data_IF_450617037858
#
_entry.id   IF_450617037858
#
_cell.length_a   1.000
_cell.length_b   1.000
_cell.length_c   1.000
_cell.angle_alpha   90.00
_cell.angle_beta   90.00
_cell.angle_gamma   90.00
#
_symmetry.space_group_name_H-M   'P 1'
#
loop_
_entity.id
_entity.type
_entity.pdbx_description
1 polymer ?
#
# COMPACT_ATOMS: atom_id res chain seq x y z
N UNK A 1 20.15 -4.24 24.18
CA UNK A 1 19.40 -5.68 24.50
C UNK A 1 18.03 -5.41 25.37
N UNK A 2 17.03 -5.49 24.05
CA UNK A 2 15.71 -5.16 24.31
C UNK A 2 14.66 -5.52 23.16
N UNK A 3 15.14 -7.08 23.49
CA UNK A 3 14.22 -8.05 22.59
C UNK A 3 13.04 -8.09 23.39
N UNK A 4 12.22 -7.65 23.92
CA UNK A 4 11.09 -7.54 24.13
C UNK A 4 10.56 -8.56 22.91
N UNK A 5 9.87 -9.70 23.03
CA UNK A 5 9.24 -10.46 21.90
C UNK A 5 7.71 -9.57 21.71
N UNK A 6 7.25 -8.15 21.40
CA UNK A 6 6.34 -7.96 20.38
C UNK A 6 5.53 -9.18 20.20
N UNK A 7 4.41 -9.93 20.36
CA UNK A 7 3.60 -10.93 19.69
C UNK A 7 4.19 -10.34 18.26
N UNK A 8 4.16 -11.37 17.62
CA UNK A 8 4.05 -11.61 15.90
C UNK A 8 2.68 -10.46 15.98
N UNK A 9 2.12 -9.61 14.52
CA UNK A 9 1.24 -8.91 14.52
C UNK A 9 0.25 -9.68 13.80
N UNK A 10 -0.93 -9.94 14.01
CA UNK A 10 -1.83 -10.83 13.95
C UNK A 10 -2.71 -10.61 12.38
N UNK A 11 -2.15 -9.31 11.62
CA UNK A 11 -2.71 -8.99 10.06
C UNK A 11 -1.82 -8.02 9.78
N UNK A 12 -1.87 -7.37 8.23
CA UNK A 12 -1.00 -6.51 8.01
C UNK A 12 -1.37 -4.96 8.12
N UNK A 13 -2.64 -4.60 8.90
CA UNK A 13 -2.59 -3.53 9.70
C UNK A 13 -2.04 -3.72 11.01
N UNK A 14 -2.02 -4.82 11.62
CA UNK A 14 -0.72 -4.42 12.65
C UNK A 14 0.34 -4.26 12.44
N UNK A 15 1.20 -4.89 11.72
CA UNK A 15 2.20 -4.83 11.10
C UNK A 15 2.52 -3.21 10.72
N UNK A 16 1.93 -2.52 9.87
CA UNK A 16 1.40 -1.01 9.65
C UNK A 16 2.03 -0.42 10.93
N UNK A 17 0.74 -1.10 11.69
CA UNK A 17 0.79 -0.14 13.48
C UNK A 17 1.98 -0.24 14.08
N UNK A 18 3.00 -1.18 13.71
CA UNK A 18 4.16 -1.58 14.81
C UNK A 18 5.24 -0.93 13.92
N UNK A 19 5.28 -1.27 12.73
CA UNK A 19 6.27 -0.13 11.63
C UNK A 19 5.86 0.77 11.77
N UNK A 20 4.83 2.12 11.56
CA UNK A 20 4.71 3.33 11.95
C UNK A 20 5.18 3.56 13.15
N UNK A 21 4.93 3.43 14.39
CA UNK A 21 5.55 3.56 15.56
C UNK A 21 6.58 3.81 15.97
N UNK A 22 7.60 2.60 15.79
CA UNK A 22 9.18 2.20 15.52
C UNK A 22 9.69 3.30 14.72
N UNK A 23 9.00 3.72 13.37
CA UNK A 23 9.62 4.73 12.86
C UNK A 23 9.98 6.08 12.97
N UNK A 24 8.27 6.37 14.17
CA UNK A 24 8.37 7.51 14.68
C UNK A 24 9.37 7.58 15.74
N UNK A 25 9.66 6.46 16.81
CA UNK A 25 10.22 6.33 18.24
C UNK A 25 11.78 6.36 17.09
N UNK A 26 12.41 6.32 15.92
CA UNK A 26 13.47 6.15 15.54
C UNK A 26 13.91 7.65 15.15
N UNK A 27 12.29 8.47 14.86
CA UNK A 27 12.62 10.18 14.20
C UNK A 27 11.82 10.89 15.24
N UNK A 28 12.65 11.07 16.32
CA UNK A 28 11.57 12.05 17.36
C UNK A 28 11.72 13.75 16.96
N UNK A 29 12.83 13.40 15.84
CA UNK A 29 12.88 15.01 15.44
C UNK A 29 11.96 15.63 14.38
N UNK A 30 11.37 15.05 14.06
CA UNK A 30 10.31 15.10 12.78
C UNK A 30 8.98 15.20 13.31
N UNK A 31 8.12 16.18 13.12
CA UNK A 31 7.04 16.63 13.34
C UNK A 31 5.83 15.49 12.47
N UNK A 32 5.14 14.46 13.55
CA UNK A 32 4.35 13.32 12.71
C UNK A 32 2.85 14.11 12.73
N UNK A 33 1.77 13.46 11.61
CA UNK A 33 0.23 13.83 11.48
C UNK A 33 0.10 12.64 11.16
N UNK A 34 -0.94 12.11 11.44
CA UNK A 34 -1.32 11.43 10.83
C UNK A 34 -3.24 11.60 10.65
N UNK A 35 -3.71 11.05 9.72
CA UNK A 35 -4.67 11.68 8.81
C UNK A 35 -6.10 10.65 8.81
N UNK A 36 -6.91 10.61 9.93
CA UNK A 36 -8.23 9.69 10.42
C UNK A 36 -9.72 10.33 10.41
N UNK A 37 -9.87 9.41 9.52
CA UNK A 37 -11.66 9.83 9.79
C UNK A 37 -12.27 9.58 10.54
N UNK A 38 -11.88 9.03 11.61
CA UNK A 38 -12.64 8.54 12.68
C UNK A 38 -12.42 6.83 12.92
N UNK A 39 -11.56 6.09 12.13
CA UNK A 39 -11.45 4.90 11.56
C UNK A 39 -10.19 4.05 11.94
N UNK A 40 -9.26 4.70 12.72
CA UNK A 40 -8.35 4.94 13.27
C UNK A 40 -8.04 3.12 13.99
N UNK A 41 -8.79 3.00 15.12
CA UNK A 41 -9.06 1.95 15.86
C UNK A 41 -9.24 1.39 15.24
N UNK A 42 -10.72 1.10 14.19
CA UNK A 42 -11.23 0.04 13.84
C UNK A 42 -10.85 -0.52 12.20
N UNK A 43 -9.84 0.40 12.12
CA UNK A 43 -8.51 -0.25 11.22
C UNK A 43 -7.25 -0.68 11.52
N UNK A 44 -7.48 -1.05 12.95
CA UNK A 44 -5.96 -1.81 13.64
C UNK A 44 -5.10 -1.09 14.02
N UNK A 45 -5.48 0.22 13.93
CA UNK A 45 -4.08 0.83 14.66
C UNK A 45 -3.69 1.46 15.95
N UNK A 46 -3.91 0.81 16.97
CA UNK A 46 -3.88 1.17 18.16
C UNK A 46 -2.88 1.56 18.98
N UNK A 47 -1.47 1.05 18.60
CA UNK A 47 -0.49 1.50 18.88
C UNK A 47 -0.09 3.32 18.55
N UNK A 48 -0.25 3.69 17.28
CA UNK A 48 -0.74 4.53 17.03
C UNK A 48 -0.92 5.60 17.55
N UNK A 49 -2.22 5.22 17.57
CA UNK A 49 -2.90 6.24 18.55
C UNK A 49 -3.38 6.21 19.84
N UNK A 50 -2.32 5.38 20.47
CA UNK A 50 -1.77 5.45 22.20
C UNK A 50 -0.75 6.19 22.11
N UNK A 51 0.24 5.90 21.04
CA UNK A 51 1.34 6.94 21.14
C UNK A 51 1.54 8.24 20.88
N UNK A 52 0.73 8.82 19.67
CA UNK A 52 0.48 10.16 19.31
C UNK A 52 -1.03 11.20 19.01
N UNK A 53 -2.11 10.73 19.81
CA UNK A 53 -3.20 10.81 20.63
C UNK A 53 -4.49 11.59 19.38
N UNK A 54 -5.24 11.59 19.82
CA UNK A 54 -6.36 12.80 19.01
C UNK A 54 -5.87 13.83 19.27
N UNK A 55 -5.81 14.77 18.56
CA UNK A 55 -5.67 15.90 18.77
C UNK A 55 -7.02 16.54 18.90
N UNK A 56 -7.18 17.39 20.48
CA UNK A 56 -8.70 17.58 20.94
C UNK A 56 -8.44 19.42 21.57
N UNK A 57 -9.48 20.36 21.55
CA UNK A 57 -9.18 21.11 22.13
C UNK A 57 -9.30 21.14 24.00
N UNK A 58 -10.33 20.25 24.80
CA UNK A 58 -10.59 19.60 25.35
C UNK A 58 -10.58 17.96 25.50
N UNK A 59 -9.12 17.47 25.87
CA UNK A 59 -9.20 16.05 26.60
C UNK A 59 -9.92 15.63 27.33
N UNK A 60 -10.85 14.57 26.98
CA UNK A 60 -11.28 13.93 28.11
C UNK A 60 -9.95 13.08 28.57
N UNK A 61 -10.31 12.71 30.16
CA UNK A 61 -9.63 11.68 31.59
C UNK A 61 -10.06 9.75 30.54
N UNK A 62 -8.62 9.57 30.83
CA UNK A 62 -8.45 8.13 29.85
C UNK A 62 -8.55 7.80 28.63
N UNK A 63 -9.06 8.41 27.94
CA UNK A 63 -9.22 8.86 26.35
C UNK A 63 -7.51 9.15 25.33
N UNK A 64 -7.28 8.28 24.39
CA UNK A 64 -5.88 8.78 23.60
C UNK A 64 -5.77 9.90 23.52
N UNK A 65 -6.25 11.21 23.50
CA UNK A 65 -6.55 12.74 23.28
C UNK A 65 -5.45 13.19 24.22
N UNK A 66 -4.91 14.28 23.45
CA UNK A 66 -4.42 15.70 23.86
C UNK A 66 -4.01 17.01 23.01
N UNK A 67 -4.14 18.29 23.37
CA UNK A 67 -4.04 19.09 22.85
C UNK A 67 -2.75 19.23 22.04
N UNK A 68 -1.77 18.83 22.24
CA UNK A 68 -0.82 18.56 21.19
C UNK A 68 -1.20 17.41 20.24
N UNK A 69 -1.82 16.24 20.57
CA UNK A 69 -1.79 15.35 19.64
C UNK A 69 -1.12 15.12 18.07
N UNK A 70 -0.92 14.34 17.48
CA UNK A 70 -0.55 14.38 16.38
C UNK A 70 -1.58 13.45 15.28
N UNK A 71 -2.52 12.69 15.33
CA UNK A 71 -3.90 12.32 15.03
C UNK A 71 -4.85 13.41 14.79
N UNK A 72 -5.14 13.77 13.73
CA UNK A 72 -6.26 14.83 13.41
C UNK A 72 -6.85 13.92 12.76
N UNK A 73 -8.28 14.56 13.41
CA UNK A 73 -9.55 13.55 12.99
C UNK A 73 -10.90 13.89 13.10
N UNK A 74 -11.31 14.40 11.90
CA UNK A 74 -12.95 14.48 11.32
C UNK A 74 -13.19 13.60 10.76
N UNK A 75 -14.73 13.71 10.45
CA UNK A 75 -14.98 12.94 9.70
C UNK A 75 -15.58 13.34 8.44
N UNK A 76 -14.51 13.89 8.04
CA UNK A 76 -14.17 14.30 6.03
C UNK A 76 -12.91 13.79 6.16
N UNK A 77 -12.59 13.02 4.71
CA UNK A 77 -11.48 12.62 4.31
C UNK A 77 -10.58 13.91 4.12
N UNK A 78 -11.04 14.65 3.14
CA UNK A 78 -10.52 15.95 2.51
C UNK A 78 -9.44 16.58 3.80
N UNK A 79 -10.55 16.83 4.55
CA UNK A 79 -9.77 17.64 5.67
C UNK A 79 -8.95 17.09 6.18
N UNK A 80 -9.17 15.91 6.83
CA UNK A 80 -8.21 15.37 7.22
C UNK A 80 -6.35 14.81 6.55
N UNK A 81 -6.71 14.81 4.84
CA UNK A 81 -5.91 14.64 4.02
C UNK A 81 -4.97 15.71 4.12
N UNK A 82 -5.56 16.89 3.80
CA UNK A 82 -5.16 18.30 4.10
C UNK A 82 -4.10 18.76 4.92
N UNK A 83 -4.49 17.90 6.22
CA UNK A 83 -3.67 18.52 7.84
C UNK A 83 -2.26 17.63 7.57
N UNK A 84 -2.32 16.53 6.93
CA UNK A 84 -1.01 15.71 6.10
C UNK A 84 -0.22 16.19 5.42
N UNK A 85 -0.80 16.29 4.07
CA UNK A 85 -0.33 17.24 3.10
C UNK A 85 0.48 18.71 3.41
N UNK A 86 0.08 19.08 4.39
CA UNK A 86 0.55 20.58 5.12
C UNK A 86 1.88 20.03 5.75
N UNK A 87 2.07 19.00 6.23
CA UNK A 87 2.83 18.87 6.98
C UNK A 87 4.48 18.18 6.34
N UNK A 88 4.35 19.40 5.27
CA UNK A 88 5.68 19.42 4.57
C UNK A 88 7.37 19.08 5.47
N UNK A 89 8.16 17.79 5.47
CA UNK A 89 9.41 17.90 5.90
C UNK A 89 9.02 16.88 7.27
N UNK A 90 8.04 16.33 7.89
CA UNK A 90 7.37 15.34 8.80
C UNK A 90 7.19 14.18 8.23
N UNK A 91 6.91 13.59 8.98
CA UNK A 91 6.29 11.99 8.94
C UNK A 91 5.00 12.07 8.70
N UNK A 92 4.66 11.22 7.84
CA UNK A 92 2.64 11.58 7.41
C UNK A 92 2.39 10.16 7.33
N UNK A 93 1.46 10.11 7.67
CA UNK A 93 0.35 8.75 7.15
C UNK A 93 -1.38 9.18 7.43
N UNK A 94 -1.67 8.44 6.42
CA UNK A 94 -3.00 8.66 6.23
C UNK A 94 -3.95 7.59 6.01
N UNK A 95 -4.96 6.85 6.89
CA UNK A 95 -5.49 5.79 7.04
C UNK A 95 -7.62 5.53 6.89
N UNK A 96 -8.07 5.77 5.96
CA UNK A 96 -9.24 5.63 5.70
C UNK A 96 -9.43 4.28 5.18
N UNK A 97 -11.06 4.10 4.78
CA UNK A 97 -11.67 3.12 4.52
C UNK A 97 -11.49 3.42 3.02
N UNK A 98 -11.19 1.81 2.10
CA UNK A 98 -10.60 2.24 0.62
C UNK A 98 -11.60 3.28 -0.01
N UNK A 99 -13.17 2.98 0.66
CA UNK A 99 -14.23 3.26 -0.69
C UNK A 99 -14.44 5.18 -0.19
N UNK A 100 -14.44 5.39 1.37
CA UNK A 100 -14.08 6.93 0.92
C UNK A 100 -13.08 7.88 0.37
N UNK A 101 -11.65 6.93 0.60
CA UNK A 101 -10.71 7.51 0.16
C UNK A 101 -10.65 7.92 -1.14
N UNK A 102 -11.50 7.87 -1.95
CA UNK A 102 -11.54 8.76 -3.52
C UNK A 102 -11.70 10.59 -2.84
N UNK A 103 -12.27 10.75 -1.70
CA UNK A 103 -12.52 12.04 -1.79
C UNK A 103 -11.38 12.22 -1.33
N UNK A 104 -10.36 11.97 -1.25
CA UNK A 104 -8.99 12.55 -0.56
C UNK A 104 -8.36 12.95 -2.21
N UNK A 105 -8.73 12.41 -3.66
CA UNK A 105 -7.76 12.42 -4.78
C UNK A 105 -7.64 13.65 -5.17
N UNK A 106 -8.58 15.06 -5.10
CA UNK A 106 -8.37 16.02 -5.37
C UNK A 106 -6.97 16.39 -5.19
N UNK A 107 -6.72 16.56 -3.54
CA UNK A 107 -5.37 16.94 -3.24
C UNK A 107 -4.35 16.09 -3.49
N UNK A 108 -4.50 15.14 -3.03
CA UNK A 108 -3.27 13.88 -3.58
C UNK A 108 -3.17 14.47 -4.85
N UNK A 109 -3.87 14.59 -6.23
CA UNK A 109 -3.46 15.02 -7.74
C UNK A 109 -2.34 16.47 -7.21
N UNK A 110 -2.61 17.23 -6.43
CA UNK A 110 -1.95 18.43 -6.64
C UNK A 110 -0.72 18.85 -6.09
N UNK A 111 -0.45 17.39 -5.15
CA UNK A 111 0.93 17.16 -4.61
C UNK A 111 1.67 16.41 -5.75
N UNK A 112 1.10 15.34 -6.19
CA UNK A 112 1.85 14.44 -7.72
C UNK A 112 2.27 14.91 -8.20
N UNK A 113 1.00 15.66 -8.79
CA UNK A 113 1.46 17.32 -9.89
C UNK A 113 2.67 18.09 -9.59
N UNK A 114 2.50 18.85 -8.33
CA UNK A 114 3.53 19.92 -7.99
C UNK A 114 5.08 18.38 -7.23
N UNK A 115 5.37 17.60 -7.49
CA UNK A 115 6.21 16.35 -7.25
C UNK A 115 6.59 16.73 -8.46
N UNK A 116 6.05 16.30 -9.43
CA UNK A 116 6.37 15.65 -10.61
C UNK A 116 7.20 17.12 -11.55
N UNK A 117 6.68 17.99 -11.29
CA UNK A 117 7.01 19.35 -12.02
C UNK A 117 8.12 19.92 -11.50
N UNK A 118 8.58 19.48 -9.84
CA UNK A 118 10.09 19.01 -9.35
C UNK A 118 11.36 18.73 -10.37
N UNK A 119 10.89 16.94 -10.19
CA UNK A 119 11.60 16.65 -11.26
C UNK A 119 12.14 16.80 -12.38
N UNK A 120 11.09 17.31 -13.26
CA UNK A 120 11.12 17.68 -14.42
C UNK A 120 11.78 19.29 -14.79
N UNK A 121 11.94 19.92 -13.31
CA UNK A 121 12.89 20.89 -13.53
C UNK A 121 14.00 20.60 -13.20
N UNK A 122 14.34 20.20 -12.55
CA UNK A 122 15.38 18.70 -11.98
C UNK A 122 16.08 19.21 -10.45
N UNK A 123 14.68 19.57 -9.74
CA UNK A 123 14.94 19.85 -8.31
C UNK A 123 14.14 18.14 -8.06
N UNK A 124 15.19 18.15 -6.74
CA UNK A 124 14.58 17.00 -6.25
C UNK A 124 13.08 17.66 -4.97
N UNK A 125 12.43 16.79 -4.43
CA UNK A 125 11.06 17.04 -3.82
C UNK A 125 11.61 17.45 -2.17
N UNK A 126 11.72 18.18 -1.98
CA UNK A 126 11.61 18.57 -0.40
C UNK A 126 11.22 18.42 1.07
N UNK A 127 10.05 16.89 0.42
CA UNK A 127 9.99 16.25 1.58
C UNK A 127 9.37 14.65 1.45
N UNK A 128 9.38 14.12 2.47
CA UNK A 128 8.90 12.56 2.52
C UNK A 128 8.24 12.46 1.91
N UNK A 129 8.11 11.21 1.54
CA UNK A 129 7.06 10.23 0.32
C UNK A 129 5.35 10.14 1.76
N UNK A 130 4.21 10.44 1.53
CA UNK A 130 2.78 9.91 1.99
C UNK A 130 2.19 8.75 1.55
N UNK A 131 2.50 7.63 2.81
CA UNK A 131 2.11 6.51 2.60
C UNK A 131 0.24 6.86 3.20
N UNK A 132 -0.30 6.45 2.44
CA UNK A 132 -2.23 6.34 2.40
C UNK A 132 -2.36 4.99 2.61
N UNK A 133 -3.24 4.83 3.61
CA UNK A 133 -3.32 3.33 3.45
C UNK A 133 -4.90 3.20 3.84
N UNK A 134 -5.66 2.47 2.01
CA UNK A 134 -6.68 1.91 1.91
C UNK A 134 -6.84 0.28 2.51
N UNK A 135 -7.71 1.03 3.69
CA UNK A 135 -7.86 -0.79 4.59
C UNK A 135 -9.50 -0.13 4.30
N UNK A 136 -9.66 -1.79 5.26
CA UNK A 136 -11.00 -2.05 5.82
C UNK A 136 -11.81 -2.06 3.89
N UNK A 137 -11.00 -2.92 3.07
CA UNK A 137 -10.98 -2.67 1.47
C UNK A 137 -12.56 -3.27 0.76
N UNK A 138 -12.79 -3.11 -0.45
CA UNK A 138 -13.71 -4.31 -1.01
C UNK A 138 -14.01 -5.49 -0.73
N UNK A 139 -13.14 -5.94 -0.54
CA UNK A 139 -13.20 -7.78 -0.87
C UNK A 139 -13.32 -7.68 1.25
N UNK A 140 -13.72 -6.80 2.14
CA UNK A 140 -13.66 -7.09 3.37
C UNK A 140 -15.19 -6.72 4.37
N UNK A 141 -15.79 -5.59 3.28
CA UNK A 141 -16.83 -5.19 3.98
C UNK A 141 -18.40 -5.81 3.92
N UNK A 142 -17.99 -6.74 4.20
CA UNK A 142 -19.24 -7.51 3.92
C UNK A 142 -20.39 -6.99 5.06
N UNK A 143 -20.34 -6.34 6.04
CA UNK A 143 -21.41 -5.62 7.12
C UNK A 143 -21.58 -4.72 6.97
N UNK A 144 -21.23 -3.53 5.89
CA UNK A 144 -21.39 -2.33 5.63
C UNK A 144 -21.73 -2.67 4.05
N UNK A 145 -22.18 -3.78 3.23
CA UNK A 145 -23.09 -3.57 1.75
C UNK A 145 -22.19 -2.91 0.77
N UNK A 146 -22.90 -2.66 -0.61
CA UNK A 146 -22.52 -2.05 -1.53
C UNK A 146 -21.74 -0.87 -1.63
N UNK A 147 -22.09 0.02 -0.37
CA UNK A 147 -21.27 1.24 -0.12
C UNK A 147 -20.22 1.50 -0.09
N UNK A 148 -19.60 0.50 0.97
CA UNK A 148 -18.16 0.63 0.67
C UNK A 148 -17.28 -0.42 -0.22
N UNK A 149 -17.64 -0.70 -1.10
CA UNK A 149 -16.96 -1.40 -2.27
C UNK A 149 -16.65 -0.89 -3.38
N UNK A 150 -15.68 0.45 -3.00
CA UNK A 150 -15.09 0.56 -4.07
C UNK A 150 -14.00 1.14 -4.21
N UNK A 151 -13.26 0.28 -5.08
CA UNK A 151 -11.30 0.34 -5.45
C UNK A 151 -11.51 1.80 -6.26
N UNK A 152 -12.27 2.23 -6.45
CA UNK A 152 -11.35 3.75 -7.69
C UNK A 152 -10.67 4.75 -6.97
N UNK A 153 -10.50 4.87 -5.69
CA UNK A 153 -8.56 5.67 -5.27
C UNK A 153 -7.60 5.08 -6.11
N UNK A 154 -7.12 3.77 -5.62
CA UNK A 154 -6.14 3.17 -6.15
C UNK A 154 -6.35 2.78 -7.68
N UNK A 155 -6.88 2.64 -8.59
CA UNK A 155 -7.41 2.74 -9.83
C UNK A 155 -7.22 4.62 -10.58
N UNK A 156 -7.68 5.11 -9.82
CA UNK A 156 -7.33 6.69 -10.38
C UNK A 156 -6.16 7.21 -10.04
N UNK A 157 -5.07 6.48 -9.44
CA UNK A 157 -3.90 6.38 -9.06
C UNK A 157 -2.86 5.91 -9.64
N UNK A 158 -3.36 4.46 -10.70
CA UNK A 158 -2.57 4.39 -11.17
C UNK A 158 -2.33 4.69 -12.75
N UNK A 159 -3.87 5.76 -12.87
CA UNK A 159 -3.95 6.74 -13.96
C UNK A 159 -2.60 7.42 -13.65
N UNK A 160 -2.16 7.96 -12.61
CA UNK A 160 -1.41 9.16 -12.64
C UNK A 160 0.11 8.53 -13.05
N UNK A 161 1.24 9.32 -13.11
CA UNK A 161 2.39 9.42 -13.16
C UNK A 161 3.54 8.59 -11.81
N UNK A 162 3.84 7.04 -12.59
CA UNK A 162 4.42 5.76 -11.49
C UNK A 162 5.25 6.30 -10.22
N UNK A 163 6.25 7.64 -10.60
CA UNK A 163 7.20 7.86 -9.79
C UNK A 163 6.73 8.67 -9.30
N UNK A 164 5.70 8.94 -8.79
CA UNK A 164 5.16 10.40 -8.39
C UNK A 164 3.87 9.55 -7.44
N UNK A 165 3.20 8.82 -8.05
CA UNK A 165 2.08 8.33 -7.52
C UNK A 165 2.36 6.51 -7.77
N UNK A 166 2.52 6.16 -6.13
CA UNK A 166 2.82 4.30 -6.40
C UNK A 166 1.41 4.06 -5.73
N UNK A 167 1.32 3.17 -5.96
CA UNK A 167 -0.12 2.11 -5.50
C UNK A 167 0.83 0.62 -5.50
N UNK A 168 0.57 0.08 -4.19
CA UNK A 168 0.98 -0.81 -3.70
C UNK A 168 -0.24 -2.07 -3.09
N UNK A 169 0.17 -3.34 -3.52
CA UNK A 169 -1.09 -4.39 -2.50
C UNK A 169 -0.08 -5.11 -2.15
N UNK A 170 0.23 -4.72 -0.80
CA UNK A 170 0.37 -5.86 0.14
C UNK A 170 -0.29 -6.94 0.26
N UNK A 171 0.25 -8.22 0.27
CA UNK A 171 -0.70 -9.46 0.36
C UNK A 171 -0.60 -9.84 1.92
N UNK A 172 0.03 -9.96 2.68
CA UNK A 172 0.56 -10.44 3.97
C UNK A 172 1.18 -9.35 5.15
N UNK A 173 1.41 -9.69 6.62
CA UNK A 173 2.30 -8.64 7.76
C UNK A 173 3.36 -8.83 6.76
N UNK A 174 4.32 -8.86 6.70
CA UNK A 174 5.78 -8.69 6.05
C UNK A 174 5.96 -7.78 4.99
N UNK A 175 4.97 -8.02 3.68
CA UNK A 175 4.92 -7.00 2.80
C UNK A 175 4.56 -5.70 2.89
N UNK A 176 3.26 -5.58 4.08
CA UNK A 176 2.51 -4.59 4.80
C UNK A 176 3.63 -3.36 4.97
N UNK A 177 4.13 -4.33 6.39
CA UNK A 177 5.65 -3.14 7.06
C UNK A 177 6.54 -3.09 6.09
N UNK A 178 6.83 -3.80 4.78
CA UNK A 178 8.26 -3.72 4.36
C UNK A 178 7.63 -2.56 3.23
N UNK A 179 6.73 -2.20 2.90
CA UNK A 179 5.84 -1.99 1.36
C UNK A 179 5.81 -0.25 2.41
N UNK A 180 5.48 -0.13 3.90
CA UNK A 180 5.51 1.20 4.18
C UNK A 180 7.22 1.59 4.31
N UNK A 181 7.82 0.87 4.60
CA UNK A 181 9.54 1.30 5.12
C UNK A 181 9.87 1.84 3.91
N UNK A 182 9.70 1.18 2.52
CA UNK A 182 9.87 1.62 0.94
C UNK A 182 9.37 2.66 0.63
N UNK A 183 7.99 3.22 1.41
CA UNK A 183 7.59 4.41 0.83
C UNK A 183 8.52 5.41 1.86
N UNK A 184 8.98 5.60 2.89
CA UNK A 184 9.50 6.33 3.70
C UNK A 184 11.15 6.60 3.05
N UNK A 185 11.66 5.40 2.62
CA UNK A 185 12.81 5.91 1.93
C UNK A 185 12.76 7.00 0.53
N UNK A 186 11.44 7.01 -0.01
CA UNK A 186 11.44 7.84 -1.10
C UNK A 186 11.04 9.70 -0.72
N UNK A 187 11.10 9.87 -1.53
CA UNK A 187 10.68 11.45 -1.72
C UNK A 187 10.13 12.51 -2.97
N UNK A 188 9.09 13.33 -2.24
CA UNK A 188 7.58 13.54 -3.35
C UNK A 188 6.85 12.49 -3.59
N UNK A 189 6.68 11.70 -3.13
CA UNK A 189 5.70 10.12 -3.84
C UNK A 189 4.90 10.34 -2.65
N UNK A 190 3.47 10.39 -3.59
CA UNK A 190 2.40 9.57 -2.84
C UNK A 190 1.79 8.53 -2.88
N UNK A 191 2.29 7.65 -2.01
CA UNK A 191 2.08 6.00 -1.96
C UNK A 191 0.44 5.87 -1.67
N UNK A 192 -0.49 4.86 -1.76
CA UNK A 192 -1.71 3.83 -1.83
C UNK A 192 -1.61 3.03 -1.10
N UNK A 193 -1.16 2.48 -0.48
CA UNK A 193 -1.16 1.17 0.19
C UNK A 193 -2.37 0.88 0.32
N UNK A 194 -3.07 -0.61 -0.48
CA UNK A 194 -4.26 -1.43 -0.57
C UNK A 194 -3.94 -2.46 0.64
N UNK A 195 -4.48 -2.64 1.93
CA UNK A 195 -3.96 -3.75 2.67
C UNK A 195 -4.79 -3.86 3.43
N UNK A 196 -5.44 -5.41 3.46
CA UNK A 196 -6.10 -5.96 4.48
C UNK A 196 -6.33 -6.04 5.65
N UNK A 197 -7.08 -5.94 6.43
CA UNK A 197 -7.27 -5.75 7.78
C UNK A 197 -7.50 -6.99 8.71
N UNK A 198 -8.25 -7.91 7.49
CA UNK A 198 -8.41 -9.39 8.64
C UNK A 198 -7.08 -9.89 8.31
N UNK A 199 -6.90 -11.19 9.35
CA UNK A 199 -6.16 -11.81 8.83
C UNK A 199 -6.07 -12.56 7.70
N UNK A 200 -4.74 -12.84 7.45
CA UNK A 200 -4.65 -13.43 5.93
C UNK A 200 -3.88 -14.72 5.80
N UNK A 201 -3.27 -15.38 5.35
CA UNK A 201 -1.95 -16.43 5.68
C UNK A 201 -0.94 -15.70 5.50
N UNK A 202 0.40 -15.72 5.95
CA UNK A 202 1.58 -14.98 5.44
C UNK A 202 1.97 -16.26 4.12
N UNK A 203 2.62 -15.57 3.14
CA UNK A 203 2.96 -15.87 1.84
C UNK A 203 4.02 -15.71 1.53
N UNK A 204 5.01 -14.48 2.32
CA UNK A 204 6.13 -13.90 2.59
C UNK A 204 6.57 -13.59 3.37
N UNK A 205 8.11 -14.28 3.30
CA UNK A 205 8.98 -14.01 4.59
C UNK A 205 9.78 -12.48 4.19
N UNK A 206 10.35 -12.31 5.50
CA UNK A 206 10.92 -10.75 5.04
C UNK A 206 11.46 -10.39 3.87
N UNK A 207 12.92 -11.37 4.10
CA UNK A 207 13.38 -11.30 2.79
C UNK A 207 12.94 -11.42 1.72
N UNK A 208 11.83 -12.50 1.50
CA UNK A 208 11.09 -12.47 -0.12
C UNK A 208 10.15 -10.92 0.18
N UNK A 209 9.74 -10.24 1.07
CA UNK A 209 8.84 -9.20 0.87
C UNK A 209 9.39 -7.95 0.50
N UNK A 210 10.78 -7.73 1.15
CA UNK A 210 11.74 -7.13 0.75
C UNK A 210 12.31 -6.85 -1.18
N UNK A 211 12.93 -8.27 -1.62
CA UNK A 211 12.76 -8.58 -2.74
C UNK A 211 11.95 -8.21 -3.99
N UNK A 212 10.43 -8.81 -3.38
CA UNK A 212 9.15 -8.46 -3.90
C UNK A 212 9.26 -6.98 -4.24
N UNK A 213 9.08 -5.70 -3.28
CA UNK A 213 8.72 -4.61 -3.51
C UNK A 213 10.11 -3.94 -4.05
N UNK A 214 11.36 -4.08 -4.08
CA UNK A 214 12.19 -3.79 -4.36
C UNK A 214 12.30 -3.83 -6.67
N UNK A 215 11.57 -5.29 -6.45
CA UNK A 215 11.09 -5.67 -8.34
C UNK A 215 9.51 -5.19 -8.29
N UNK A 216 8.63 -5.05 -7.74
CA UNK A 216 7.65 -5.01 -8.04
C UNK A 216 6.41 -6.39 -7.54
N UNK A 217 7.39 -7.54 -7.92
CA UNK A 217 6.71 -8.47 -8.24
C UNK A 217 7.41 -10.01 -7.56
N UNK A 218 7.16 -10.96 -7.05
CA UNK A 218 7.50 -12.05 -7.25
C UNK A 218 6.58 -13.51 -7.27
N UNK A 219 7.69 -14.22 -8.24
CA UNK A 219 7.05 -16.37 -8.28
C UNK A 219 6.94 -16.51 -6.83
N UNK A 220 5.70 -17.07 -6.56
CA UNK A 220 5.61 -17.70 -5.43
C UNK A 220 4.84 -19.24 -5.46
N UNK A 221 5.14 -19.71 -6.57
CA UNK A 221 4.64 -21.05 -6.68
C UNK A 221 5.38 -21.33 -7.95
N UNK A 222 4.98 -22.54 -8.48
CA UNK A 222 5.22 -23.39 -9.37
C UNK A 222 6.53 -22.64 -10.30
N UNK A 223 7.07 -23.54 -11.74
CA UNK A 223 7.83 -23.16 -12.14
C UNK A 223 7.34 -22.08 -13.63
N UNK A 224 7.69 -21.26 -13.61
CA UNK A 224 7.40 -20.40 -15.00
C UNK A 224 7.84 -20.13 -16.50
N UNK A 225 8.87 -21.43 -16.47
CA UNK A 225 9.60 -21.88 -17.33
C UNK A 225 9.01 -23.14 -18.07
N UNK A 226 7.92 -23.65 -17.02
CA UNK A 226 7.30 -25.28 -17.56
C UNK A 226 5.95 -24.94 -17.62
N UNK A 227 5.52 -23.78 -16.74
CA UNK A 227 3.98 -23.41 -16.83
C UNK A 227 2.98 -23.04 -18.56
N UNK A 228 1.92 -23.85 -18.56
CA UNK A 228 1.28 -23.76 -19.66
C UNK A 228 0.60 -22.58 -19.63
N UNK A 229 0.01 -22.19 -17.96
CA UNK A 229 -0.68 -21.00 -17.69
C UNK A 229 -0.36 -20.07 -16.12
N UNK A 230 0.12 -18.84 -16.48
CA UNK A 230 0.62 -18.05 -15.23
C UNK A 230 -0.67 -17.16 -14.55
N UNK A 231 -0.71 -18.01 -13.25
CA UNK A 231 -2.02 -17.15 -12.66
C UNK A 231 -1.25 -15.70 -11.96
N UNK A 232 -1.71 -14.55 -12.33
CA UNK A 232 -1.25 -13.52 -12.04
C UNK A 232 -2.22 -12.44 -10.55
N UNK A 233 -2.05 -12.94 -9.72
CA UNK A 233 -2.05 -12.10 -8.31
C UNK A 233 -1.57 -10.58 -8.06
N UNK A 234 -2.84 -9.87 -7.36
CA UNK A 234 -2.81 -8.25 -7.79
C UNK A 234 -3.89 -8.26 -6.18
N UNK A 235 -2.95 -8.19 -4.81
CA UNK A 235 -4.13 -8.10 -3.76
C UNK A 235 -3.94 -9.20 -2.96
N UNK A 236 -4.45 -9.52 -1.37
CA UNK A 236 -4.08 -10.57 -0.84
C UNK A 236 -5.02 -11.55 -0.82
N UNK A 237 -6.24 -11.37 -1.20
CA UNK A 237 -7.47 -11.83 -1.11
C UNK A 237 -7.36 -12.81 -2.70
N UNK A 238 -6.65 -12.15 -3.83
CA UNK A 238 -6.37 -12.41 -5.04
C UNK A 238 -5.61 -13.60 -5.22
N UNK A 239 -4.47 -13.16 -3.92
CA UNK A 239 -3.18 -13.95 -3.86
C UNK A 239 -3.36 -15.93 -2.93
N UNK A 240 -4.54 -15.59 -2.66
CA UNK A 240 -4.83 -16.82 -1.79
C UNK A 240 -5.79 -17.54 -2.68
N UNK A 241 -6.56 -16.78 -3.77
CA UNK A 241 -7.13 -17.83 -4.75
C UNK A 241 -6.50 -18.30 -5.36
N UNK A 242 -5.32 -17.47 -6.12
CA UNK A 242 -4.24 -18.01 -7.05
C UNK A 242 -3.82 -19.09 -6.49
N UNK A 243 -3.28 -18.77 -5.30
CA UNK A 243 -2.49 -20.31 -4.88
C UNK A 243 -3.44 -21.45 -4.26
N UNK A 244 -4.89 -20.71 -3.94
CA UNK A 244 -5.98 -22.15 -4.42
C UNK A 244 -6.50 -22.74 -5.69
N UNK A 245 -6.14 -22.24 -6.71
CA UNK A 245 -6.62 -22.91 -8.00
C UNK A 245 -4.85 -23.45 -8.81
N UNK A 246 -3.88 -22.61 -8.45
CA UNK A 246 -2.56 -23.58 -8.44
C UNK A 246 -2.54 -24.94 -8.46
N UNK A 247 -3.14 -25.09 -6.58
CA UNK A 247 -3.05 -26.47 -6.13
C UNK A 247 -4.11 -27.38 -6.77
N UNK A 248 -5.16 -27.09 -7.01
CA UNK A 248 -6.36 -27.65 -8.22
C UNK A 248 -5.71 -27.84 -9.58
N UNK A 249 -5.26 -27.17 -9.96
CA UNK A 249 -4.58 -27.51 -11.44
C UNK A 249 -3.59 -28.37 -11.30
N UNK A 250 -2.64 -28.29 -10.38
CA UNK A 250 -1.41 -29.08 -10.28
C UNK A 250 -1.98 -30.54 -9.65
N UNK A 251 -3.10 -30.73 -9.45
CA UNK A 251 -3.24 -31.89 -8.63
C UNK A 251 -4.28 -32.68 -9.80
N UNK A 252 -4.74 -31.87 -11.12
CA UNK A 252 -4.86 -32.34 -12.32
C UNK A 252 -3.82 -32.66 -13.72
N UNK A 253 -2.53 -32.31 -12.89
CA UNK A 253 -1.31 -32.48 -14.01
C UNK A 253 -1.36 -31.38 -14.93
N UNK A 254 -1.80 -30.27 -14.58
CA UNK A 254 -1.95 -29.18 -15.54
C UNK A 254 -0.35 -27.78 -14.87
N UNK A 255 0.51 -28.14 -15.51
CA UNK A 255 1.91 -27.11 -15.13
C UNK A 255 0.91 -25.89 -15.22
N UNK A 256 1.23 -25.10 -13.84
CA UNK A 256 0.77 -23.70 -13.73
C UNK A 256 1.84 -22.67 -12.93
N UNK A 257 1.96 -21.95 -12.98
CA UNK A 257 2.57 -20.47 -11.93
C UNK A 257 2.09 -19.88 -11.41
N UNK A 258 2.52 -19.15 -10.05
CA UNK A 258 1.83 -18.20 -9.74
C UNK A 258 2.98 -17.11 -8.98
N UNK A 259 2.74 -15.67 -9.97
CA UNK A 259 3.18 -14.66 -9.64
C UNK A 259 2.62 -13.38 -8.97
N UNK A 260 3.36 -13.21 -7.82
CA UNK A 260 2.67 -11.30 -7.26
C UNK A 260 2.74 -10.58 -7.68
N UNK A 261 1.77 -9.62 -8.51
CA UNK A 261 2.76 -8.48 -8.34
C UNK A 261 2.11 -7.29 -7.17
N UNK A 262 2.97 -6.76 -6.53
CA UNK A 262 2.36 -5.90 -5.37
C UNK A 262 2.61 -4.38 -5.72
N UNK A 263 3.69 -3.98 -7.00
CA UNK A 263 3.17 -2.49 -7.29
C UNK A 263 3.13 -2.59 -8.75
N UNK A 264 1.54 -2.73 -9.23
CA UNK A 264 1.97 -2.53 -10.81
C UNK A 264 2.35 -1.38 -11.98
N UNK A 265 2.41 -0.26 -11.22
CA UNK A 265 3.12 1.08 -11.67
C UNK A 265 4.52 0.87 -12.35
N UNK A 266 5.16 -0.65 -12.24
CA UNK A 266 6.26 -1.03 -12.01
C UNK A 266 6.09 -1.59 -13.60
N UNK A 267 5.51 -2.41 -13.72
CA UNK A 267 5.06 -3.13 -14.87
C UNK A 267 4.14 -2.36 -16.25
N UNK A 268 4.19 -1.36 -16.37
CA UNK A 268 3.95 -0.77 -17.56
C UNK A 268 4.67 0.06 -18.35
N UNK A 269 4.17 0.18 -19.44
CA UNK A 269 4.73 0.57 -20.29
C UNK A 269 5.03 2.75 -19.98
N UNK A 270 6.76 2.72 -19.89
CA UNK A 270 6.88 4.22 -19.57
C UNK A 270 6.77 5.25 -20.03
N UNK A 271 5.21 6.10 -19.95
CA UNK A 271 5.46 7.16 -21.10
C UNK A 271 6.22 8.57 -21.28
N UNK A 272 7.29 9.00 -20.58
CA UNK A 272 8.02 9.38 -20.23
C UNK A 272 9.47 8.81 -19.97
N UNK A 273 11.14 9.85 -19.95
CA UNK A 273 12.16 9.22 -19.22
C UNK A 273 11.95 8.97 -18.20
N UNK A 274 11.06 9.87 -17.01
CA UNK A 274 11.21 10.23 -15.64
C UNK A 274 10.27 8.77 -15.05
N UNK A 275 9.60 8.23 -15.87
CA UNK A 275 8.41 7.16 -15.43
C UNK A 275 9.48 5.90 -16.33
N UNK A 276 10.23 5.79 -17.30
CA UNK A 276 10.77 4.66 -17.63
C UNK A 276 11.87 4.62 -16.78
N UNK A 277 12.41 5.33 -16.27
CA UNK A 277 13.53 5.19 -14.96
C UNK A 277 13.02 4.07 -13.77
N UNK A 278 11.96 4.37 -13.34
CA UNK A 278 10.96 4.00 -12.46
C UNK A 278 10.68 2.52 -12.98
N UNK A 279 9.77 2.40 -13.96
CA UNK A 279 9.61 0.87 -14.30
C UNK A 279 10.54 -0.24 -14.66
N UNK A 280 9.94 -1.48 -14.29
CA UNK A 280 11.03 -2.47 -14.91
C UNK A 280 11.63 -2.79 -15.82
N UNK A 281 12.80 -3.07 -16.34
CA UNK A 281 13.36 -3.33 -17.44
C UNK A 281 13.12 -4.81 -18.07
N UNK A 282 13.00 -4.51 -19.46
CA UNK A 282 12.45 -5.04 -19.90
C UNK A 282 12.87 -6.85 -20.17
N UNK A 283 14.16 -6.90 -19.34
CA UNK A 283 15.18 -8.21 -19.07
C UNK A 283 13.98 -8.67 -17.49
N UNK A 284 13.75 -7.28 -16.82
CA UNK A 284 13.03 -8.30 -15.38
C UNK A 284 11.68 -8.65 -15.98
N UNK A 285 10.96 -7.81 -16.85
CA UNK A 285 9.56 -8.43 -17.08
C UNK A 285 9.59 -9.02 -17.96
N UNK A 286 10.29 -9.52 -18.79
CA UNK A 286 10.34 -10.81 -19.29
C UNK A 286 10.79 -12.11 -18.90
N UNK A 287 11.43 -11.80 -17.73
CA UNK A 287 12.36 -12.68 -16.79
C UNK A 287 10.39 -12.91 -15.68
N UNK A 288 9.85 -12.47 -15.71
CA UNK A 288 8.46 -12.31 -14.75
C UNK A 288 7.38 -12.84 -15.15
N UNK A 289 7.43 -12.84 -17.13
CA UNK A 289 6.49 -12.90 -17.87
C UNK A 289 6.70 -12.94 -19.09
N UNK A 290 7.33 -14.70 -19.06
CA UNK A 290 7.53 -14.67 -20.37
C UNK A 290 6.45 -14.71 -21.31
N UNK A 291 7.12 -14.06 -22.55
CA UNK A 291 6.36 -13.88 -24.02
C UNK A 291 5.73 -15.56 -24.68
N UNK A 292 3.85 -15.03 -24.96
CA UNK A 292 3.30 -15.99 -25.33
C UNK A 292 2.84 -16.81 -24.17
N UNK A 293 3.10 -17.44 -22.87
CA UNK A 293 2.75 -17.40 -22.21
C UNK A 293 1.60 -17.42 -21.52
N UNK A 294 -0.10 -17.87 -22.06
CA UNK A 294 -0.94 -17.55 -21.47
C UNK A 294 -1.80 -16.92 -19.91
N UNK A 295 -1.80 -15.79 -19.46
CA UNK A 295 -2.30 -15.70 -18.35
C UNK A 295 -3.55 -15.01 -17.72
N UNK A 296 -3.68 -15.50 -15.99
CA UNK A 296 -5.52 -15.49 -15.96
C UNK A 296 -4.79 -13.95 -14.67
N UNK A 297 -5.43 -12.74 -14.65
CA UNK A 297 -5.36 -12.29 -14.17
C UNK A 297 -6.57 -12.03 -13.07
N UNK A 298 -6.15 -12.62 -12.00
CA UNK A 298 -6.43 -11.72 -10.28
C UNK A 298 -6.40 -10.83 -10.00
N UNK A 299 -7.59 -9.80 -9.63
CA UNK A 299 -6.88 -8.38 -9.20
C UNK A 299 -7.81 -7.57 -8.38
N UNK A 300 -7.55 -6.91 -7.72
CA UNK A 300 -8.20 -6.53 -6.03
C UNK A 300 -9.29 -5.36 -7.01
N UNK A 301 -8.64 -4.59 -7.78
CA UNK A 301 -9.51 -3.55 -8.57
C UNK A 301 -10.00 -3.87 -9.35
N UNK A 302 -11.27 -3.26 -10.14
CA UNK A 302 -11.31 -3.52 -12.03
C UNK A 302 -10.57 -4.09 -12.97
N UNK A 303 -10.66 -4.96 -13.93
CA UNK A 303 -10.04 -5.73 -14.63
C UNK A 303 -9.50 -4.43 -15.52
N UNK A 304 -10.32 -3.26 -16.00
CA UNK A 304 -9.91 -2.64 -16.66
C UNK A 304 -8.64 -1.62 -16.60
N UNK A 305 -8.17 -1.13 -15.31
CA UNK A 305 -6.76 -0.49 -15.01
C UNK A 305 -5.57 -1.61 -15.47
N UNK A 306 -5.75 -3.25 -15.23
CA UNK A 306 -4.65 -3.82 -15.48
C UNK A 306 -4.72 -4.59 -16.97
N UNK A 307 -6.18 -4.14 -17.62
CA UNK A 307 -5.39 -4.67 -18.87
C UNK A 307 -4.88 -4.31 -19.67
N UNK A 308 -3.63 -3.66 -20.00
CA UNK A 308 -2.95 -2.60 -20.89
C UNK A 308 -1.47 -3.51 -21.22
#
# INVERSE_FOLDING_TARGET
SISEHSPAPNCAMDAIDRCFTDIVRANPRLRVRVANPDELRSNHMPLTLEMLKHRVNAPEPDTPEAVNGSVITALNEEAVIAAVLGNKGGLNLAVSYEAFAMKMLGALRQEIIFARHQKELGQSPGWISVPLIATSHTWENAKNEQSHQDPTLPEALLGEMSETARVIFPVDASSAAQALRVVYRGQGEIACLVTPKRDVPDILSQEEAAAALDIGAIHIAGDVTAARVQLVAIGAYQAQEALAAHRRLTDRGLPCCVTLILEPGKFRAGRDPLERAFTATDETLHTLFPVGLPRVLLTHTRPEPMTG
#
